data_IF_263725350846
#
_entry.id   IF_263725350846
#
_cell.length_a   1.000
_cell.length_b   1.000
_cell.length_c   1.000
_cell.angle_alpha   90.00
_cell.angle_beta   90.00
_cell.angle_gamma   90.00
#
_symmetry.space_group_name_H-M   'P 1'
#
loop_
_entity.id
_entity.type
_entity.pdbx_description
1 polymer ?
#
# COMPACT_ATOMS: atom_id res chain seq x y z
N UNK A 1 10.29 6.89 -3.68
CA UNK A 1 9.63 6.34 -4.43
C UNK A 1 8.67 6.05 -3.40
N UNK A 2 7.06 6.90 -4.18
CA UNK A 2 6.09 6.00 -3.54
C UNK A 2 5.69 4.58 -4.18
N UNK A 3 5.39 3.82 -2.87
CA UNK A 3 5.35 2.18 -3.19
C UNK A 3 3.71 2.16 -2.58
N UNK A 4 2.67 1.16 -3.09
CA UNK A 4 1.64 0.99 -2.42
C UNK A 4 2.20 -0.99 -1.95
N UNK A 5 1.49 -1.27 -1.01
CA UNK A 5 1.71 -2.36 -0.50
C UNK A 5 0.62 -2.67 -0.19
N UNK A 6 -0.49 -3.67 -1.30
CA UNK A 6 -1.59 -4.25 -0.95
C UNK A 6 -1.27 -5.56 0.12
N UNK A 7 -2.38 -5.64 1.41
CA UNK A 7 -2.06 -6.46 2.52
C UNK A 7 -1.26 -6.07 3.49
N UNK A 8 -1.11 -4.18 3.09
CA UNK A 8 0.25 -3.82 4.18
C UNK A 8 -0.23 -3.61 5.77
N UNK A 9 -1.28 -3.50 6.49
CA UNK A 9 -2.37 -3.80 7.12
C UNK A 9 -2.13 -5.52 7.97
N UNK A 10 -1.54 -6.26 7.04
CA UNK A 10 -1.29 -7.29 7.66
C UNK A 10 -0.14 -8.14 8.26
N UNK A 11 0.43 -9.24 9.00
CA UNK A 11 1.24 -9.68 10.03
C UNK A 11 2.47 -9.02 8.96
N UNK A 12 2.86 -9.93 7.54
CA UNK A 12 3.92 -9.45 6.89
C UNK A 12 3.77 -7.85 5.81
N UNK A 13 2.62 -7.49 5.81
CA UNK A 13 2.76 -6.13 4.92
C UNK A 13 2.96 -5.35 6.10
N UNK A 14 2.65 -5.06 7.07
CA UNK A 14 3.28 -4.43 8.49
C UNK A 14 4.41 -3.91 8.25
N UNK A 15 5.31 -5.04 8.50
CA UNK A 15 6.71 -5.34 8.37
C UNK A 15 7.41 -4.37 7.53
N UNK A 16 6.52 -5.17 6.28
CA UNK A 16 6.90 -4.36 5.02
C UNK A 16 7.19 -2.85 4.72
N UNK A 17 5.67 -2.56 5.19
CA UNK A 17 5.62 -0.95 5.37
C UNK A 17 6.57 0.02 5.78
N UNK A 18 6.50 -1.04 7.47
CA UNK A 18 7.90 -0.33 8.15
C UNK A 18 9.30 -0.01 7.45
N UNK A 19 9.74 -0.88 6.92
CA UNK A 19 10.84 -1.36 6.54
C UNK A 19 11.01 -0.34 5.16
N UNK A 20 10.30 -0.33 4.61
CA UNK A 20 10.41 0.53 3.46
C UNK A 20 9.84 2.15 3.76
N UNK A 21 9.50 2.58 4.53
CA UNK A 21 9.26 4.25 5.37
C UNK A 21 10.74 4.23 5.87
N UNK A 22 11.42 3.14 6.48
CA UNK A 22 12.86 3.33 7.09
C UNK A 22 13.50 3.87 6.47
N UNK A 23 13.64 3.22 4.84
CA UNK A 23 14.58 3.24 3.90
C UNK A 23 14.30 4.87 3.41
N UNK A 24 13.42 5.16 3.59
CA UNK A 24 12.92 7.22 3.02
C UNK A 24 11.76 6.72 1.91
N UNK A 25 10.94 6.08 1.63
CA UNK A 25 10.29 5.82 0.62
C UNK A 25 8.74 6.17 0.99
N UNK A 26 8.23 7.01 0.16
CA UNK A 26 6.97 7.03 0.76
C UNK A 26 5.47 5.84 0.54
N UNK A 27 5.21 5.05 1.40
CA UNK A 27 4.17 4.25 1.17
C UNK A 27 3.06 4.09 1.96
N UNK A 28 1.97 3.58 1.08
CA UNK A 28 1.02 3.44 0.87
C UNK A 28 0.50 2.30 1.70
N UNK A 29 -0.24 2.15 2.60
CA UNK A 29 -0.88 0.68 3.03
C UNK A 29 -2.05 -0.06 2.39
N UNK A 30 -2.08 -0.57 2.11
CA UNK A 30 -3.75 -0.87 1.05
C UNK A 30 -3.92 -2.02 1.65
N UNK A 31 -5.56 -2.19 2.09
CA UNK A 31 -6.36 -3.19 2.42
C UNK A 31 -7.89 -3.02 2.40
N UNK A 32 -8.22 -4.03 2.10
CA UNK A 32 -10.02 -4.06 2.22
C UNK A 32 -10.82 -3.27 3.69
N UNK A 33 -9.56 -3.20 4.83
CA UNK A 33 -10.30 -1.91 5.92
C UNK A 33 -10.04 -0.74 5.84
N UNK A 34 -9.13 -0.29 4.80
CA UNK A 34 -8.43 1.01 4.71
C UNK A 34 -9.64 1.11 3.21
N UNK A 35 -10.26 0.59 3.15
CA UNK A 35 -10.98 1.14 1.36
C UNK A 35 -10.19 0.60 0.16
N UNK A 36 -9.17 -0.07 -0.21
CA UNK A 36 -8.75 -0.55 -1.06
C UNK A 36 -8.90 -2.02 -1.11
N UNK A 37 -9.71 -2.27 -2.21
CA UNK A 37 -9.79 -4.00 -2.40
C UNK A 37 -8.94 -4.42 -4.11
N UNK A 38 -8.39 -5.29 -3.85
CA UNK A 38 -7.52 -5.59 -5.00
C UNK A 38 -8.14 -6.48 -6.45
N UNK A 39 -9.57 -7.03 -5.48
CA UNK A 39 -10.27 -8.00 -5.77
C UNK A 39 -11.18 -7.56 -6.79
N UNK A 40 -12.05 -6.16 -5.96
CA UNK A 40 -13.00 -6.12 -6.83
C UNK A 40 -12.62 -4.80 -7.36
N UNK A 41 -11.60 -4.38 -7.39
CA UNK A 41 -11.01 -2.83 -7.77
C UNK A 41 -11.04 -1.56 -7.42
N UNK A 42 -11.76 -1.54 -6.21
CA UNK A 42 -12.18 -0.46 -5.07
C UNK A 42 -11.15 0.26 -4.65
N UNK A 43 -11.18 1.69 -4.67
CA UNK A 43 -9.64 2.53 -3.77
C UNK A 43 -8.65 2.24 -4.75
N UNK A 44 -8.18 1.22 -5.66
CA UNK A 44 -6.93 1.01 -6.34
C UNK A 44 -6.89 2.27 -7.40
N UNK A 45 -7.37 2.94 -7.58
CA UNK A 45 -7.26 4.40 -8.47
C UNK A 45 -6.29 5.26 -8.03
N UNK A 46 -7.04 5.44 -7.33
CA UNK A 46 -6.67 6.86 -5.70
C UNK A 46 -5.59 6.28 -4.61
N UNK A 47 -5.21 5.13 -4.66
CA UNK A 47 -4.16 4.25 -3.94
C UNK A 47 -2.98 4.53 -4.87
N UNK A 48 -3.20 4.20 -5.66
CA UNK A 48 -1.57 3.85 -7.05
C UNK A 48 -1.62 5.61 -7.36
N UNK A 49 -2.19 6.70 -7.75
CA UNK A 49 -1.81 7.65 -7.54
C UNK A 49 -0.88 7.97 -7.23
N UNK A 50 0.16 8.74 -8.26
CA UNK A 50 1.91 8.78 -8.29
C UNK A 50 2.86 7.94 -8.06
N UNK A 51 1.86 6.43 -7.89
CA UNK A 51 3.14 4.98 -7.76
C UNK A 51 3.89 4.80 -9.20
N UNK A 52 4.76 4.84 -9.66
CA UNK A 52 5.23 4.60 -10.75
C UNK A 52 5.97 3.12 -10.84
N UNK A 53 5.56 2.67 -11.84
CA UNK A 53 5.66 1.26 -12.33
C UNK A 53 7.20 1.21 -13.07
#
# INVERSE_FOLDING_TARGET
>A
MKIVVIGGTGLIGSRVVQKLKQKGHEVVAAAPNTGVNAVTGEGLADAFVGARV
#
